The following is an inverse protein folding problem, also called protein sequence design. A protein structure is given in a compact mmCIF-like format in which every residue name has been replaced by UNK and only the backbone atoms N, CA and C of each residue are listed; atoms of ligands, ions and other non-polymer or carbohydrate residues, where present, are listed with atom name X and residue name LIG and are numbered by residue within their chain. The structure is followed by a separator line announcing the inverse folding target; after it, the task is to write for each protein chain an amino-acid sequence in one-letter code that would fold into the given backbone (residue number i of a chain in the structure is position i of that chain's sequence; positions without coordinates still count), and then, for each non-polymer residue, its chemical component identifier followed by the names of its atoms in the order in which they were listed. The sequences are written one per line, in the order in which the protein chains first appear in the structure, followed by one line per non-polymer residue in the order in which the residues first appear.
data_IF_148315674004
#
_entry.id   IF_148315674004
#
_cell.length_a   1.000
_cell.length_b   1.000
_cell.length_c   1.000
_cell.angle_alpha   90.00
_cell.angle_beta   90.00
_cell.angle_gamma   90.00
#
_symmetry.space_group_name_H-M   'P 1'
#
loop_
_entity.id
_entity.type
_entity.pdbx_description
1 polymer ?
#
# COMPACT_ATOMS: atom_id res chain seq x y z
N UNK A 1 0.93 7.08 24.88
CA UNK A 1 -0.40 7.72 25.72
C UNK A 1 0.12 9.49 25.92
N UNK A 2 1.05 9.87 25.25
CA UNK A 2 0.83 11.52 25.12
C UNK A 2 0.10 11.85 24.06
N UNK A 3 -0.07 11.16 22.97
CA UNK A 3 -0.93 11.98 21.80
C UNK A 3 -2.33 11.20 22.26
N UNK A 4 -3.06 10.21 22.72
CA UNK A 4 -4.06 10.00 23.16
C UNK A 4 -5.00 10.95 24.28
N UNK A 5 -3.37 11.11 25.77
CA UNK A 5 -4.16 12.20 26.50
C UNK A 5 -4.84 13.85 25.82
N UNK A 6 -3.91 14.02 24.93
CA UNK A 6 -3.80 15.52 24.21
C UNK A 6 -5.24 15.12 23.18
N UNK A 7 -5.81 14.18 22.75
CA UNK A 7 -6.52 13.83 21.63
C UNK A 7 -7.15 12.22 22.16
N UNK A 8 -8.11 12.42 23.15
CA UNK A 8 -8.72 11.00 23.75
C UNK A 8 -9.47 10.42 22.84
N UNK A 9 -10.00 10.81 21.48
CA UNK A 9 -10.96 10.45 20.78
C UNK A 9 -10.57 10.05 19.44
N UNK A 10 -8.85 10.16 19.13
CA UNK A 10 -8.23 9.91 17.97
C UNK A 10 -8.30 8.42 17.71
N UNK A 11 -8.42 8.31 16.60
CA UNK A 11 -8.00 7.05 16.31
C UNK A 11 -6.55 6.61 15.71
N UNK A 12 -6.17 5.95 15.83
CA UNK A 12 -4.61 5.48 15.37
C UNK A 12 -4.56 4.27 14.64
N UNK A 13 -3.85 4.13 13.80
CA UNK A 13 -3.17 3.20 12.35
C UNK A 13 -1.68 2.89 12.70
N UNK A 14 -1.00 2.13 13.68
CA UNK A 14 -0.02 2.14 13.56
C UNK A 14 0.62 2.02 12.49
N UNK A 15 1.99 2.67 11.89
CA UNK A 15 2.55 1.97 10.40
C UNK A 15 3.77 1.17 10.66
N UNK A 16 3.76 0.07 10.81
CA UNK A 16 4.91 -0.39 11.27
C UNK A 16 6.03 -0.82 9.81
N UNK A 17 6.86 -0.11 9.55
CA UNK A 17 7.91 -0.34 8.45
C UNK A 17 9.59 0.46 8.98
N UNK A 18 9.97 -0.74 9.64
CA UNK A 18 11.10 -0.62 9.95
C UNK A 18 12.62 -0.58 9.14
N UNK A 19 12.48 0.19 7.93
CA UNK A 19 13.22 0.60 6.90
C UNK A 19 13.22 1.95 6.97
N UNK A 20 12.13 2.63 7.86
CA UNK A 20 11.99 4.32 7.87
C UNK A 20 12.32 4.44 9.04
N UNK A 21 11.33 3.53 9.94
CA UNK A 21 11.38 4.23 11.72
C UNK A 21 12.76 3.40 12.08
N UNK A 22 13.25 3.01 11.80
CA UNK A 22 14.26 1.44 12.47
C UNK A 22 13.68 1.48 13.98
N UNK A 23 12.40 1.12 13.85
CA UNK A 23 11.75 -0.21 14.18
C UNK A 23 10.31 -1.11 14.10
N UNK A 24 10.23 -1.76 14.42
CA UNK A 24 9.69 -2.87 13.84
C UNK A 24 8.57 -3.72 14.81
N UNK A 25 7.32 -3.19 15.03
CA UNK A 25 6.52 -3.84 16.11
C UNK A 25 6.40 -5.40 16.25
N UNK A 26 6.65 -5.63 17.49
CA UNK A 26 6.16 -7.01 17.07
C UNK A 26 4.69 -7.55 18.10
N UNK A 27 4.45 -8.93 17.49
CA UNK A 27 2.49 -9.07 17.37
C UNK A 27 2.71 -8.44 18.75
N UNK A 28 3.28 -8.42 20.29
CA UNK A 28 2.97 -8.81 21.13
C UNK A 28 3.39 -7.27 21.77
N UNK A 29 3.85 -6.83 21.06
CA UNK A 29 3.61 -5.23 21.51
C UNK A 29 2.69 -4.50 20.81
N UNK A 30 2.11 -4.83 20.04
CA UNK A 30 0.91 -4.44 19.07
C UNK A 30 -0.56 -4.79 20.19
N UNK A 31 -0.54 -6.15 21.03
CA UNK A 31 -1.58 -6.66 21.61
C UNK A 31 -1.45 -5.49 22.85
N UNK A 32 -0.32 -5.44 23.60
CA UNK A 32 0.07 -4.47 24.69
C UNK A 32 -1.25 -3.17 24.58
N UNK A 33 -0.38 -2.69 23.27
CA UNK A 33 -0.64 -1.26 23.10
C UNK A 33 -2.52 -1.28 22.70
N UNK A 34 -3.54 -2.52 22.12
CA UNK A 34 -4.63 -2.32 22.16
C UNK A 34 -5.16 -2.75 23.13
N UNK A 35 -4.55 -3.62 24.32
CA UNK A 35 -5.07 -3.67 25.36
C UNK A 35 -5.55 -2.57 26.12
N UNK A 36 -4.25 -1.52 26.54
CA UNK A 36 -3.83 0.02 26.91
C UNK A 36 -4.93 0.86 26.45
N UNK A 37 -4.98 0.71 24.93
CA UNK A 37 -6.00 1.76 24.57
C UNK A 37 -6.71 1.81 23.25
N UNK A 38 -7.79 0.76 23.89
CA UNK A 38 -8.78 -0.43 23.04
C UNK A 38 -9.66 0.37 21.91
N UNK A 39 -9.67 1.84 22.42
CA UNK A 39 -10.62 2.93 21.77
C UNK A 39 -9.91 4.00 20.59
N UNK A 40 -8.72 3.38 20.89
CA UNK A 40 -7.41 4.86 20.12
C UNK A 40 -6.71 3.57 19.45
N UNK A 41 -6.01 2.61 19.31
CA UNK A 41 -5.28 1.81 18.31
C UNK A 41 -6.28 0.87 17.94
N UNK A 42 -6.73 1.59 16.52
CA UNK A 42 -7.74 0.59 16.12
C UNK A 42 -7.27 0.03 14.71
N UNK A 43 -5.93 -0.18 14.48
CA UNK A 43 -5.41 -0.73 13.24
C UNK A 43 -3.60 -0.63 12.77
N UNK A 44 -3.42 -1.33 12.11
CA UNK A 44 -1.99 -1.33 11.62
C UNK A 44 -2.01 -1.50 10.05
N UNK A 45 -1.00 -0.49 9.56
CA UNK A 45 -0.45 -0.45 8.12
C UNK A 45 0.38 -1.38 8.44
N UNK A 46 1.10 -2.94 7.82
CA UNK A 46 2.38 -3.65 7.71
C UNK A 46 3.25 -3.80 6.83
N UNK A 47 4.04 -3.20 6.49
CA UNK A 47 5.28 -3.13 5.72
C UNK A 47 5.93 -4.07 5.91
N UNK A 48 6.55 -4.25 7.41
CA UNK A 48 7.70 -5.27 7.31
C UNK A 48 7.39 -6.62 7.39
N UNK A 49 5.41 -6.92 7.03
CA UNK A 49 5.18 -8.16 6.71
C UNK A 49 5.41 -8.95 7.68
N UNK A 50 5.43 -8.84 9.09
CA UNK A 50 5.60 -9.77 10.24
C UNK A 50 4.26 -9.88 10.98
N UNK A 51 3.41 -8.91 11.05
CA UNK A 51 2.02 -8.97 11.90
C UNK A 51 1.11 -9.56 10.87
N UNK A 52 1.12 -8.95 9.88
CA UNK A 52 -0.76 -9.14 8.68
C UNK A 52 -1.03 -10.79 8.75
N UNK A 53 0.43 -11.27 9.09
CA UNK A 53 0.18 -13.09 8.98
C UNK A 53 0.12 -13.94 9.99
N UNK A 54 0.22 -12.95 11.48
CA UNK A 54 0.90 -13.56 12.25
C UNK A 54 0.03 -13.08 13.80
N UNK A 55 -0.25 -11.52 13.87
CA UNK A 55 -1.46 -11.12 14.53
C UNK A 55 -2.96 -11.00 13.93
N UNK A 56 -3.50 -11.88 15.21
CA UNK A 56 -4.85 -11.72 14.98
C UNK A 56 -5.68 -10.81 16.65
N UNK A 57 -6.39 -9.75 16.22
CA UNK A 57 -7.07 -8.66 17.18
C UNK A 57 -8.68 -9.35 16.97
N UNK A 58 -9.28 -8.96 17.70
CA UNK A 58 -10.84 -8.54 17.15
C UNK A 58 -10.67 -7.51 17.53
N UNK A 59 -12.00 -6.36 16.28
CA UNK A 59 -11.81 -5.41 15.76
C UNK A 59 -10.71 -4.24 15.32
N UNK A 60 -9.64 -5.14 15.17
CA UNK A 60 -8.42 -4.79 14.49
C UNK A 60 -8.37 -4.74 13.08
N UNK A 61 -8.15 -3.57 12.79
CA UNK A 61 -7.86 -2.66 10.85
C UNK A 61 -6.75 -3.18 10.81
N UNK A 62 -5.97 -4.23 10.06
CA UNK A 62 -5.08 -5.04 9.58
C UNK A 62 -5.38 -4.47 8.05
N UNK A 63 -3.48 -4.24 7.88
CA UNK A 63 -3.62 -2.97 6.02
C UNK A 63 -2.44 -3.51 5.65
N UNK A 64 -1.87 -4.85 4.61
CA UNK A 64 -0.40 -5.11 4.07
C UNK A 64 -0.29 -3.74 3.56
N UNK A 65 1.35 -3.62 3.61
CA UNK A 65 1.98 -2.55 2.70
C UNK A 65 2.06 -2.45 1.48
N UNK A 66 1.56 -3.67 0.82
CA UNK A 66 1.63 -3.98 -0.94
C UNK A 66 0.35 -4.43 -1.26
N UNK A 67 0.32 -3.71 -2.48
CA UNK A 67 -1.17 -4.55 -3.01
C UNK A 67 -0.94 -5.51 -3.54
N UNK A 68 0.23 -6.14 -3.84
CA UNK A 68 0.38 -7.24 -4.64
C UNK A 68 0.81 -8.54 -2.62
N UNK A 69 0.38 -7.88 -1.86
CA UNK A 69 -0.19 -8.76 -0.56
C UNK A 69 -1.51 -8.78 -0.73
N UNK A 70 -2.56 -7.62 -1.67
CA UNK A 70 -4.32 -8.03 -1.21
C UNK A 70 -4.75 -9.15 -0.93
N UNK A 71 -5.14 -9.97 -1.94
CA UNK A 71 -5.94 -10.97 -2.11
C UNK A 71 -5.53 -12.32 -0.87
N UNK A 72 -4.06 -12.13 -0.49
CA UNK A 72 -2.97 -12.87 0.71
C UNK A 72 -4.38 -12.35 1.44
N UNK A 73 -3.99 -11.22 1.81
CA UNK A 73 -4.26 -10.69 3.32
C UNK A 73 -5.61 -10.48 3.35
N UNK A 74 -6.43 -10.65 2.33
CA UNK A 74 -8.00 -10.60 2.30
C UNK A 74 -8.37 -12.12 3.04
N UNK A 75 -7.90 -12.92 2.82
CA UNK A 75 -7.86 -14.47 2.85
C UNK A 75 -7.05 -14.70 4.17
N UNK A 76 -6.52 -13.85 4.62
CA UNK A 76 -6.13 -13.92 6.19
C UNK A 76 -7.04 -13.38 6.87
N UNK A 77 -7.64 -12.28 6.47
CA UNK A 77 -9.05 -11.25 7.63
C UNK A 77 -8.44 -9.86 7.63
N UNK A 78 -7.55 -9.57 6.70
CA UNK A 78 -7.15 -8.17 6.81
C UNK A 78 -8.41 -7.39 5.94
N UNK A 79 -8.23 -5.85 6.01
CA UNK A 79 -9.25 -5.10 5.89
C UNK A 79 -9.14 -4.27 4.64
N UNK A 80 -8.10 -4.75 4.26
CA UNK A 80 -7.59 -4.53 2.74
C UNK A 80 -5.82 -3.91 2.46
N UNK A 81 -5.63 -3.42 1.63
CA UNK A 81 -4.28 -3.02 2.12
C UNK A 81 -3.89 -1.38 1.80
N UNK A 82 -3.01 -0.61 2.13
CA UNK A 82 -2.39 0.77 1.69
C UNK A 82 -1.12 0.91 1.35
N UNK A 83 -1.04 0.70 0.73
CA UNK A 83 0.04 0.49 -0.63
C UNK A 83 0.86 2.41 -1.70
N UNK A 84 1.79 2.40 -1.76
CA UNK A 84 2.10 3.73 -2.48
C UNK A 84 1.64 3.48 -4.17
N UNK A 85 1.90 2.08 -5.02
CA UNK A 85 1.67 2.56 -5.99
C UNK A 85 -0.02 1.86 -6.43
N UNK A 86 -0.80 1.84 -5.27
CA UNK A 86 -2.36 2.15 -5.69
C UNK A 86 -2.85 3.30 -5.99
N UNK A 87 -2.26 4.42 -6.05
CA UNK A 87 -1.90 5.82 -6.73
C UNK A 87 -2.19 5.61 -8.03
N UNK A 88 -1.89 4.44 -8.74
CA UNK A 88 -1.87 4.22 -10.04
C UNK A 88 -2.59 2.98 -10.36
N UNK A 89 -2.71 2.20 -9.36
CA UNK A 89 -3.37 1.30 -9.38
C UNK A 89 -4.35 0.68 -9.04
N UNK A 90 -5.34 1.88 -7.99
CA UNK A 90 -6.19 1.44 -7.47
C UNK A 90 -7.67 0.46 -7.80
N UNK A 91 -8.13 1.01 -9.08
CA UNK A 91 -8.96 0.14 -9.90
C UNK A 91 -8.16 -1.19 -9.93
N UNK A 92 -7.41 -2.04 -10.03
CA UNK A 92 -6.81 -3.17 -10.02
C UNK A 92 -7.35 -3.47 -9.01
N UNK A 93 -6.97 -3.18 -7.63
CA UNK A 93 -6.93 -3.51 -6.50
C UNK A 93 -8.16 -3.17 -5.62
N UNK A 94 -9.01 -2.45 -6.53
CA UNK A 94 -10.56 -2.43 -5.90
C UNK A 94 -11.25 -3.53 -6.58
N UNK A 95 -10.84 -4.14 -8.28
CA UNK A 95 -11.32 -4.98 -8.84
C UNK A 95 -11.14 -6.69 -7.63
N UNK A 96 -9.83 -6.92 -7.53
CA UNK A 96 -9.44 -7.69 -6.31
C UNK A 96 -10.16 -8.00 -5.27
N UNK A 97 -10.71 -6.66 -4.76
CA UNK A 97 -11.58 -6.63 -3.34
C UNK A 97 -13.00 -7.18 -3.49
N UNK A 98 -13.04 -6.44 -4.55
CA UNK A 98 -14.70 -6.70 -4.89
C UNK A 98 -15.01 -8.04 -5.33
N UNK A 99 -13.93 -8.63 -5.88
CA UNK A 99 -14.25 -10.25 -6.45
C UNK A 99 -13.92 -11.02 -5.13
N UNK A 100 -13.08 -10.69 -4.14
CA UNK A 100 -13.22 -11.62 -2.85
C UNK A 100 -14.26 -11.72 -2.45
N UNK A 101 -14.78 -10.45 -2.28
CA UNK A 101 -16.12 -10.03 -1.23
C UNK A 101 -17.13 -10.87 -1.69
N UNK A 102 -17.67 -10.94 -3.28
CA UNK A 102 -18.50 -11.31 -4.46
C UNK A 102 -18.26 -12.69 -4.21
N UNK A 103 -17.01 -13.45 -3.46
CA UNK A 103 -16.74 -14.51 -3.99
C UNK A 103 -16.62 -14.67 -5.65
N UNK A 104 -16.16 -14.24 -6.50
CA UNK A 104 -16.13 -14.54 -7.98
C UNK A 104 -14.67 -14.74 -8.09
N UNK A 105 -14.67 -15.56 -8.89
CA UNK A 105 -12.88 -15.73 -9.69
C UNK A 105 -12.20 -14.52 -10.01
N UNK A 106 -10.70 -14.23 -8.95
CA UNK A 106 -9.38 -13.63 -9.16
C UNK A 106 -9.51 -13.05 -11.23
N UNK A 107 -9.66 -11.74 -11.23
CA UNK A 107 -9.51 -11.34 -12.85
C UNK A 107 -8.10 -10.72 -12.91
N UNK A 108 -8.41 -10.04 -12.08
CA UNK A 108 -7.05 -8.73 -12.05
C UNK A 108 -5.90 -9.30 -10.99
N UNK A 109 -5.78 -10.15 -10.11
CA UNK A 109 -4.65 -10.04 -8.99
C UNK A 109 -3.70 -10.14 -9.76
N UNK A 110 -3.45 -11.26 -10.90
CA UNK A 110 -2.08 -11.60 -11.32
C UNK A 110 -1.57 -10.20 -12.24
N UNK A 111 -2.59 -9.41 -12.71
CA UNK A 111 -1.83 -7.93 -13.33
C UNK A 111 -1.75 -7.16 -12.19
N UNK A 112 -2.38 -7.28 -10.81
CA UNK A 112 -2.12 -6.27 -10.23
C UNK A 112 -0.44 -6.42 -9.33
N UNK A 113 -0.03 -7.48 -9.48
CA UNK A 113 0.95 -7.96 -8.86
C UNK A 113 2.19 -7.41 -9.60
N UNK A 114 2.02 -7.88 -11.06
CA UNK A 114 3.11 -7.77 -12.19
C UNK A 114 3.60 -6.40 -12.19
N UNK A 115 1.83 -5.39 -12.23
CA UNK A 115 2.36 -3.78 -12.32
C UNK A 115 3.44 -3.22 -10.83
N UNK A 116 2.64 -3.73 -9.75
CA UNK A 116 3.08 -3.46 -8.43
C UNK A 116 4.77 -3.89 -8.65
N UNK A 117 5.22 -5.57 -8.98
CA UNK A 117 6.37 -5.74 -9.05
C UNK A 117 7.60 -5.18 -10.34
N UNK A 118 7.00 -4.26 -11.44
CA UNK A 118 7.34 -4.00 -12.12
C UNK A 118 7.69 -2.35 -11.72
N UNK A 119 7.16 -1.68 -10.82
CA UNK A 119 7.07 -0.12 -9.92
C UNK A 119 8.22 -0.92 -9.35
N UNK A 120 8.61 -1.44 -8.66
CA UNK A 120 9.33 -2.21 -7.16
C UNK A 120 10.59 -2.32 -8.34
N UNK A 121 11.01 -2.39 -9.36
CA UNK A 121 12.51 -2.08 -10.17
C UNK A 121 12.86 -1.06 -9.95
N UNK A 122 12.51 0.22 -9.68
CA UNK A 122 12.82 1.41 -9.69
C UNK A 122 12.99 2.02 -7.76
N UNK A 123 13.32 3.37 -7.71
CA UNK A 123 12.96 3.37 -6.35
C UNK A 123 11.58 3.76 -6.87
N UNK A 124 10.58 3.36 -6.08
CA UNK A 124 9.15 3.74 -5.99
C UNK A 124 8.56 4.79 -6.01
N UNK A 125 9.06 5.72 -5.61
CA UNK A 125 8.47 7.25 -5.14
C UNK A 125 8.77 7.76 -6.98
N UNK A 126 10.24 7.77 -6.80
CA UNK A 126 10.58 8.50 -8.56
C UNK A 126 9.68 7.75 -9.67
N UNK A 127 9.46 6.33 -9.45
CA UNK A 127 8.65 5.75 -10.34
C UNK A 127 7.36 6.26 -10.69
N UNK A 128 6.21 6.71 -9.63
CA UNK A 128 5.12 7.27 -9.56
C UNK A 128 5.28 8.42 -9.88
N UNK A 129 5.90 9.36 -9.32
CA UNK A 129 5.91 10.97 -9.69
C UNK A 129 6.61 10.88 -11.49
N UNK A 130 7.41 10.11 -11.97
CA UNK A 130 7.73 10.08 -13.08
C UNK A 130 7.01 9.83 -14.04
N UNK A 131 6.13 8.66 -13.95
CA UNK A 131 4.65 8.09 -14.50
C UNK A 131 3.21 8.81 -14.87
N UNK A 132 3.28 9.69 -13.37
CA UNK A 132 2.55 10.80 -13.27
C UNK A 132 2.60 11.82 -14.28
N UNK A 133 3.84 12.27 -13.81
CA UNK A 133 4.13 13.75 -14.86
C UNK A 133 4.18 13.53 -16.11
N UNK A 134 3.93 11.91 -16.91
CA UNK A 134 3.22 12.30 -18.23
C UNK A 134 1.83 12.76 -18.37
N UNK A 135 1.29 13.08 -17.91
CA UNK A 135 0.24 13.71 -17.71
C UNK A 135 -0.05 14.94 -17.09
N UNK A 136 0.36 14.88 -15.81
CA UNK A 136 0.47 16.38 -15.28
C UNK A 136 1.95 16.46 -14.78
N UNK A 137 2.18 17.67 -15.21
CA UNK A 137 3.57 17.88 -15.02
C UNK A 137 4.00 18.58 -13.52
N UNK A 138 2.75 19.02 -12.63
CA UNK A 138 3.00 19.43 -11.31
C UNK A 138 3.56 17.71 -10.24
N UNK A 139 3.56 16.90 -11.32
CA UNK A 139 4.22 15.35 -10.32
C UNK A 139 5.65 15.72 -10.83
N UNK A 140 6.06 16.93 -11.79
CA UNK A 140 7.68 16.49 -11.67
C UNK A 140 8.23 17.57 -10.55
N UNK A 141 7.48 17.82 -9.61
CA UNK A 141 8.04 18.45 -8.41
C UNK A 141 8.08 17.45 -7.45
N UNK A 142 9.18 16.80 -7.19
CA UNK A 142 9.57 15.82 -6.42
C UNK A 142 10.64 16.86 -5.13
N UNK A 143 10.47 15.89 -4.04
CA UNK A 143 11.35 17.35 -3.10
C UNK A 143 12.47 16.06 -2.73
N UNK A 144 13.86 16.56 -2.72
CA UNK A 144 15.19 15.95 -2.41
C UNK A 144 15.02 15.28 -1.00
N UNK A 145 15.69 14.07 -1.24
CA UNK A 145 17.03 14.18 -1.87
C UNK A 145 16.47 12.67 -2.86
N UNK A 146 14.77 12.59 -3.11
CA UNK A 146 14.40 12.08 -4.03
C UNK A 146 14.40 12.62 -5.80
N UNK A 147 14.48 12.08 -6.61
CA UNK A 147 15.08 12.64 -8.56
C UNK A 147 14.00 11.47 -9.03
N UNK A 148 13.36 12.60 -10.07
CA UNK A 148 12.50 11.51 -11.43
C UNK A 148 13.80 10.37 -11.87
N UNK A 149 12.95 9.42 -12.53
CA UNK A 149 13.59 8.89 -13.42
C UNK A 149 14.20 9.36 -14.82
N UNK A 150 15.64 9.31 -15.25
CA UNK A 150 16.15 9.72 -16.32
C UNK A 150 14.90 9.24 -17.39
N UNK A 151 15.27 9.75 -18.93
CA UNK A 151 14.45 9.08 -20.14
C UNK A 151 14.05 8.22 -19.84
N UNK A 152 15.77 7.28 -20.24
CA UNK A 152 15.75 6.03 -20.20
C UNK A 152 15.21 4.73 -19.38
N UNK A 153 15.13 5.22 -18.08
CA UNK A 153 14.49 4.34 -17.56
C UNK A 153 12.95 4.65 -17.41
N UNK A 154 12.29 5.77 -17.63
CA UNK A 154 11.37 6.12 -17.91
C UNK A 154 10.27 5.04 -19.05
N UNK A 155 11.36 5.39 -19.99
CA UNK A 155 10.74 4.51 -21.66
C UNK A 155 10.60 3.54 -20.90
N UNK A 156 11.42 2.59 -20.16
CA UNK A 156 11.36 1.04 -20.40
C UNK A 156 10.77 0.75 -18.77
N UNK A 157 10.06 1.85 -18.05
CA UNK A 157 8.88 1.63 -16.80
C UNK A 157 7.59 1.30 -18.08
N UNK A 158 7.60 2.80 -18.83
CA UNK A 158 6.61 2.58 -19.79
C UNK A 158 5.76 1.55 -20.97
N UNK A 159 7.46 1.30 -21.43
CA UNK A 159 6.93 0.10 -22.26
C UNK A 159 6.56 -1.18 -21.45
N UNK A 160 7.34 -1.75 -20.11
CA UNK A 160 6.92 -2.72 -19.22
C UNK A 160 5.29 -2.54 -18.99
N UNK A 161 5.05 -1.60 -18.31
CA UNK A 161 3.61 -1.49 -18.22
C UNK A 161 2.81 -1.39 -19.56
N UNK A 162 2.80 -1.08 -20.68
CA UNK A 162 1.93 -1.37 -21.99
C UNK A 162 1.91 -3.27 -22.37
N UNK A 163 3.22 -3.67 -22.14
CA UNK A 163 3.30 -5.33 -22.25
C UNK A 163 2.15 -5.84 -21.45
N UNK A 164 1.72 -5.27 -20.05
CA UNK A 164 1.16 -5.64 -18.94
C UNK A 164 -0.70 -5.15 -19.53
N UNK A 165 -0.32 -4.47 -20.28
CA UNK A 165 -1.53 -3.68 -20.95
C UNK A 165 -2.69 -2.98 -19.44
N UNK A 166 -1.17 -1.91 -19.39
CA UNK A 166 -1.34 -1.03 -18.19
C UNK A 166 -1.06 0.33 -18.80
N UNK A 167 -2.59 1.15 -18.73
CA UNK A 167 -2.11 2.23 -19.30
C UNK A 167 -2.60 3.47 -18.45
N UNK A 168 -1.83 4.81 -18.23
CA UNK A 168 -2.56 6.04 -17.31
C UNK A 168 -3.87 6.03 -17.74
N UNK A 169 -4.34 5.84 -19.17
CA UNK A 169 -5.67 6.32 -19.22
C UNK A 169 -6.63 5.66 -18.87
N UNK A 170 -6.32 4.07 -18.82
CA UNK A 170 -7.52 2.85 -17.68
C UNK A 170 -7.44 3.59 -16.64
N UNK A 171 -6.96 3.79 -15.83
CA UNK A 171 -7.02 3.93 -14.41
C UNK A 171 -6.90 5.40 -13.45
N UNK A 172 -7.46 6.74 -14.48
CA UNK A 172 -7.38 7.80 -13.89
C UNK A 172 -9.11 8.33 -14.24
N UNK A 173 -9.38 7.68 -14.17
CA UNK A 173 -11.27 7.32 -14.29
C UNK A 173 -11.55 7.39 -12.23
N UNK A 174 -11.86 8.55 -12.11
CA UNK A 174 -12.64 8.58 -10.85
C UNK A 174 -13.21 10.06 -10.75
#
# INVERSE_FOLDING_TARGET
SRIIKSSPKIKIILYNFEKLSGYKFSPEAVSTLVEFFPQNIVGSKDSSYNLFENLKLDNFLMFPGSEAKLLKGLELGCSGCISAVTNVTHYLARKVFDDFEEKETQTKNEQLIAVRETFDQYNLISALHSFHSLKDENYKNILPPLTLLNDKKLKELVKKLNELKFTLEKNLAA
#
